data_IF_088152290666
#
_entry.id   IF_088152290666
#
_cell.length_a   1.000
_cell.length_b   1.000
_cell.length_c   1.000
_cell.angle_alpha   90.00
_cell.angle_beta   90.00
_cell.angle_gamma   90.00
#
_symmetry.space_group_name_H-M   'P 1'
#
loop_
_entity.id
_entity.type
_entity.pdbx_description
1 polymer ?
#
# COMPACT_ATOMS: atom_id res chain seq x y z
N UNK A 1 -4.57 23.27 6.81
CA UNK A 1 -5.41 22.07 7.55
C UNK A 1 -4.59 20.93 6.48
N UNK A 2 -4.32 20.31 6.56
CA UNK A 2 -3.89 19.11 5.20
C UNK A 2 -4.67 18.21 5.92
N UNK A 3 -5.11 18.06 4.64
CA UNK A 3 -6.59 16.34 4.22
C UNK A 3 -6.11 15.21 4.60
N UNK A 4 -4.87 14.99 5.17
CA UNK A 4 -4.55 13.71 5.22
C UNK A 4 -4.83 13.31 6.98
N UNK A 5 -5.00 14.23 7.83
CA UNK A 5 -5.40 13.88 9.46
C UNK A 5 -6.79 13.50 9.49
N UNK A 6 -7.37 13.40 8.64
CA UNK A 6 -8.85 12.98 8.90
C UNK A 6 -8.89 10.95 8.13
N UNK A 7 -7.43 10.53 7.40
CA UNK A 7 -7.64 9.34 6.59
C UNK A 7 -7.87 8.30 7.84
N UNK A 8 -8.91 7.98 8.70
CA UNK A 8 -9.26 6.61 9.10
C UNK A 8 -8.28 5.25 8.91
N UNK A 9 -7.51 4.87 8.26
CA UNK A 9 -6.54 3.79 7.68
C UNK A 9 -7.24 2.43 9.10
N UNK A 10 -7.68 1.38 8.44
CA UNK A 10 -7.80 0.25 8.93
C UNK A 10 -6.07 -0.41 9.20
N UNK A 11 -5.88 -1.09 10.12
CA UNK A 11 -4.80 -1.59 10.43
C UNK A 11 -4.29 -2.49 9.64
N UNK A 12 -4.92 -2.93 8.74
CA UNK A 12 -4.44 -4.10 7.49
C UNK A 12 -3.98 -2.78 6.73
N UNK A 13 -4.48 -1.69 6.29
CA UNK A 13 -4.57 -0.64 5.43
C UNK A 13 -3.15 0.01 5.33
N UNK A 14 -2.79 0.09 7.10
CA UNK A 14 -1.77 0.69 7.56
C UNK A 14 -0.10 -0.23 6.88
N UNK A 15 -0.61 -1.78 7.47
CA UNK A 15 0.51 -2.42 7.28
C UNK A 15 0.85 -2.69 6.03
N UNK A 16 -0.16 -2.18 5.01
CA UNK A 16 -0.08 -2.58 3.62
C UNK A 16 0.81 -1.06 2.83
N UNK A 17 0.41 -0.13 3.34
CA UNK A 17 1.55 1.21 2.90
C UNK A 17 2.89 0.92 3.56
N UNK A 18 3.31 0.18 4.87
CA UNK A 18 4.18 -0.12 5.73
C UNK A 18 5.04 -1.11 4.46
N UNK A 19 4.48 -1.66 3.94
CA UNK A 19 4.64 -3.00 3.43
C UNK A 19 5.27 -2.46 1.99
N UNK A 20 3.76 -1.65 1.12
CA UNK A 20 4.49 -0.82 -0.03
C UNK A 20 6.29 0.14 0.21
N UNK A 21 5.77 0.48 1.06
CA UNK A 21 7.03 1.52 1.86
C UNK A 21 8.55 0.98 1.42
N UNK A 22 8.61 -0.03 2.23
CA UNK A 22 9.33 -1.08 2.61
C UNK A 22 10.40 -1.84 1.06
N UNK A 23 9.23 -2.30 0.28
CA UNK A 23 9.21 -3.16 -0.73
C UNK A 23 9.30 -2.12 -2.13
N UNK A 24 9.23 -0.92 -2.08
CA UNK A 24 9.07 0.03 -3.12
C UNK A 24 8.02 -0.35 -3.90
N UNK A 25 7.60 -1.34 -3.94
CA UNK A 25 6.51 -1.51 -4.90
C UNK A 25 5.57 -2.54 -4.15
N UNK A 26 4.54 -3.24 -4.53
CA UNK A 26 3.71 -4.06 -4.35
C UNK A 26 3.05 -4.64 -5.46
N UNK A 27 3.03 -6.44 -5.84
CA UNK A 27 3.06 -6.88 -7.04
C UNK A 27 1.01 -7.28 -6.79
N UNK A 28 0.70 -6.90 -7.97
CA UNK A 28 -0.51 -7.91 -7.92
C UNK A 28 -0.30 -9.64 -8.17
N UNK A 29 -0.59 -10.11 -6.94
CA UNK A 29 -0.38 -11.08 -6.60
C UNK A 29 -1.72 -11.84 -7.23
N UNK A 30 -1.94 -12.53 -8.04
CA UNK A 30 -4.05 -12.83 -8.42
C UNK A 30 -3.95 -14.07 -7.32
N UNK A 31 -5.57 -13.92 -6.81
CA UNK A 31 -5.76 -14.61 -5.44
C UNK A 31 -5.14 -16.03 -5.02
N UNK A 32 -4.94 -16.38 -5.70
CA UNK A 32 -3.90 -17.66 -5.77
C UNK A 32 -2.58 -17.74 -5.60
N UNK A 33 -1.77 -17.03 -5.52
CA UNK A 33 -0.34 -16.40 -5.93
C UNK A 33 0.59 -16.32 -4.57
N UNK A 34 -0.77 -16.27 -3.64
CA UNK A 34 0.28 -15.67 -2.15
C UNK A 34 1.28 -16.74 -1.96
N UNK A 35 1.67 -17.37 -2.04
CA UNK A 35 2.60 -18.72 -1.66
C UNK A 35 4.08 -18.41 -1.27
N UNK A 36 4.45 -17.51 -1.62
CA UNK A 36 6.33 -17.37 -2.24
C UNK A 36 6.59 -16.48 -0.97
N UNK A 37 6.60 -15.56 -0.19
CA UNK A 37 7.17 -14.60 0.65
C UNK A 37 6.41 -14.47 1.76
N UNK A 38 7.28 -15.05 2.72
CA UNK A 38 6.64 -14.82 4.63
C UNK A 38 6.55 -13.22 4.73
N UNK A 39 7.47 -12.53 3.71
CA UNK A 39 6.89 -10.98 3.95
C UNK A 39 6.38 -10.59 3.32
N UNK A 40 5.94 -10.61 2.33
CA UNK A 40 4.50 -10.17 1.58
C UNK A 40 2.98 -10.70 2.42
N UNK A 41 2.92 -10.43 3.63
CA UNK A 41 1.86 -11.03 4.36
C UNK A 41 0.43 -10.40 3.00
N UNK A 42 -0.23 -11.44 2.77
CA UNK A 42 -1.36 -10.84 2.44
C UNK A 42 -2.21 -10.03 2.27
N UNK A 43 -2.14 -8.84 1.77
CA UNK A 43 -3.17 -7.87 1.85
C UNK A 43 -4.10 -8.47 0.87
N UNK A 44 -5.83 -8.52 0.90
CA UNK A 44 -6.92 -8.63 0.23
C UNK A 44 -6.97 -7.68 -1.03
N UNK A 45 -7.45 -8.29 -2.21
CA UNK A 45 -6.96 -7.45 -3.24
C UNK A 45 -8.37 -6.01 -2.81
N UNK A 46 -9.03 -6.32 -2.34
CA UNK A 46 -9.49 -5.22 -1.35
C UNK A 46 -9.06 -4.26 -0.49
N UNK A 47 -7.83 -4.53 0.01
CA UNK A 47 -7.41 -3.51 1.19
C UNK A 47 -6.52 -2.33 -0.05
N UNK A 48 -5.98 -3.28 -1.32
CA UNK A 48 -4.82 -2.63 -2.40
C UNK A 48 -5.90 -1.34 -3.38
N UNK A 49 -6.98 -1.83 -3.82
CA UNK A 49 -8.51 -1.34 -4.03
C UNK A 49 -8.68 -0.01 -3.42
N UNK A 50 -8.73 -0.44 -1.97
CA UNK A 50 -9.50 0.50 -1.12
C UNK A 50 -8.50 2.36 -0.97
N UNK A 51 -6.94 1.43 -1.17
CA UNK A 51 -5.71 2.28 -0.92
C UNK A 51 -5.52 2.95 -2.37
N UNK A 52 -5.58 2.58 -3.25
CA UNK A 52 -5.54 3.06 -4.76
C UNK A 52 -6.61 4.24 -5.04
N UNK A 53 -8.13 3.77 -4.45
CA UNK A 53 -9.69 4.83 -4.51
C UNK A 53 -9.29 5.68 -3.29
N UNK A 54 -8.51 5.70 -2.65
CA UNK A 54 -8.02 7.20 -1.87
C UNK A 54 -7.27 7.58 -2.04
N UNK A 55 -6.57 7.87 -3.20
CA UNK A 55 -5.16 7.79 -3.77
C UNK A 55 -3.86 8.26 -3.71
N UNK A 56 -3.71 6.49 -2.14
CA UNK A 56 -2.40 6.44 -1.69
C UNK A 56 -1.62 5.75 -2.06
N UNK A 57 -1.91 4.55 -3.34
CA UNK A 57 -1.43 3.98 -4.24
C UNK A 57 -1.93 4.18 -5.76
N UNK A 58 -0.52 3.96 -6.75
CA UNK A 58 -1.08 4.18 -8.03
C UNK A 58 -0.10 2.88 -8.46
N UNK A 59 -1.31 2.52 -9.76
CA UNK A 59 -0.76 1.49 -10.52
C UNK A 59 -0.39 1.58 -11.47
N UNK A 60 1.09 0.97 -11.63
CA UNK A 60 1.73 0.97 -12.90
C UNK A 60 1.56 -0.32 -13.32
N UNK A 61 1.21 -0.44 -14.78
CA UNK A 61 0.54 -1.44 -15.93
C UNK A 61 1.76 -2.12 -15.76
N UNK A 62 1.58 -3.47 -15.84
CA UNK A 62 2.41 -4.73 -16.27
C UNK A 62 3.42 -4.09 -17.89
N UNK A 63 4.50 -4.20 -17.40
CA UNK A 63 6.07 -4.51 -18.45
C UNK A 63 6.32 -5.92 -18.97
N UNK A 64 6.95 -5.95 -19.94
CA UNK A 64 7.03 -7.09 -20.56
C UNK A 64 7.66 -7.91 -19.81
N UNK A 65 6.83 -8.87 -19.65
CA UNK A 65 7.28 -10.26 -18.52
C UNK A 65 6.85 -10.07 -17.15
N UNK A 66 6.60 -8.64 -16.86
CA UNK A 66 6.49 -8.62 -15.51
C UNK A 66 4.64 -8.34 -15.11
N UNK A 67 4.12 -8.84 -13.95
CA UNK A 67 3.32 -8.37 -13.56
C UNK A 67 2.61 -7.12 -13.23
N UNK A 68 1.34 -6.39 -13.01
CA UNK A 68 1.05 -4.82 -12.65
C UNK A 68 1.67 -4.67 -11.27
N UNK A 69 2.16 -3.66 -10.63
CA UNK A 69 2.67 -3.32 -9.61
C UNK A 69 2.27 -1.98 -9.04
N UNK A 70 2.12 -1.42 -7.71
CA UNK A 70 1.16 -0.70 -7.19
C UNK A 70 2.45 -0.02 -6.37
N UNK A 71 2.58 1.19 -6.22
CA UNK A 71 3.62 2.09 -5.79
C UNK A 71 3.04 3.12 -4.83
N UNK A 72 3.92 3.82 -3.81
CA UNK A 72 3.20 4.85 -2.80
C UNK A 72 2.95 5.98 -4.09
N UNK A 73 2.05 6.82 -3.92
CA UNK A 73 2.16 8.02 -4.29
C UNK A 73 2.69 8.83 -3.30
N UNK A 74 2.73 10.13 -3.69
CA UNK A 74 3.17 11.45 -2.94
C UNK A 74 2.46 11.38 -1.58
N UNK A 75 1.23 11.45 -1.80
CA UNK A 75 -0.11 11.46 -0.64
C UNK A 75 0.04 10.15 0.26
N UNK A 76 0.42 8.92 -0.34
CA UNK A 76 0.91 7.45 0.33
C UNK A 76 1.66 7.90 1.43
N UNK A 77 3.08 8.00 0.63
CA UNK A 77 4.19 8.64 1.84
C UNK A 77 4.18 9.67 2.59
N UNK A 78 3.18 10.38 2.54
CA UNK A 78 2.69 11.58 3.63
C UNK A 78 1.94 10.81 4.52
N UNK A 79 0.91 10.36 4.32
CA UNK A 79 0.07 9.41 5.48
C UNK A 79 0.86 8.63 6.23
N UNK A 80 1.80 7.51 5.27
CA UNK A 80 2.73 6.86 6.21
C UNK A 80 3.17 7.76 7.21
N UNK A 81 4.13 8.99 6.96
CA UNK A 81 5.00 9.83 7.64
C UNK A 81 3.72 10.44 8.95
N UNK A 82 2.73 10.65 8.46
CA UNK A 82 1.99 11.11 9.15
C UNK A 82 1.42 9.94 10.79
N UNK A 83 1.12 8.54 10.20
CA UNK A 83 1.01 7.75 10.78
C UNK A 83 2.35 7.40 11.80
N UNK A 84 3.16 7.64 11.02
CA UNK A 84 4.93 7.19 12.14
C UNK A 84 5.09 7.81 12.96
N UNK A 85 4.62 9.60 13.16
CA UNK A 85 4.92 11.12 13.88
C UNK A 85 3.29 10.29 15.23
N UNK A 86 2.95 10.10 14.35
CA UNK A 86 1.36 9.48 15.56
C UNK A 86 2.21 8.44 16.95
N UNK A 87 2.90 7.46 16.55
CA UNK A 87 3.48 6.49 17.64
C UNK A 87 4.69 6.63 18.37
N UNK A 88 5.25 8.18 18.38
CA UNK A 88 5.66 8.32 19.04
C UNK A 88 5.44 9.07 20.60
N UNK A 89 4.12 9.34 20.55
CA UNK A 89 3.02 9.86 21.60
C UNK A 89 2.84 8.61 22.41
#
# INVERSE_FOLDING_TARGET
>A
MTALDTLALRPAQVDCLRACSRAGSLRRLSTGDWAGNRRERAFSGLTVGDLRDLGLLERHPPQDGYPATYRLTRKGHEALAALAAQAEG
#
